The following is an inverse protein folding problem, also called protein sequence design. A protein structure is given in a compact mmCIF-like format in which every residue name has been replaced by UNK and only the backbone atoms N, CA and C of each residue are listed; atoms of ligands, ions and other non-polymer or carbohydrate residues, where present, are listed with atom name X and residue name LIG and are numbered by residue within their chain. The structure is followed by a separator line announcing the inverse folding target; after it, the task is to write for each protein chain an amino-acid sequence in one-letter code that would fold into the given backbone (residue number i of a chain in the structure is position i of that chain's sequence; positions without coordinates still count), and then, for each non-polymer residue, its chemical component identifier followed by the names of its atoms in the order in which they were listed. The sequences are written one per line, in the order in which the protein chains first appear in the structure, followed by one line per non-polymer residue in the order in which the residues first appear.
data_IF_417180246490
#
_entry.id   IF_417180246490
#
_cell.length_a   1.000
_cell.length_b   1.000
_cell.length_c   1.000
_cell.angle_alpha   90.00
_cell.angle_beta   90.00
_cell.angle_gamma   90.00
#
_symmetry.space_group_name_H-M   'P 1'
#
loop_
_entity.id
_entity.type
_entity.pdbx_description
1 polymer ?
#
# COMPACT_ATOMS: atom_id res chain seq x y z
N UNK A 1 19.05 -19.39 43.75
CA UNK A 1 17.80 -18.82 43.20
C UNK A 1 17.95 -17.33 42.79
N UNK A 2 18.67 -17.53 41.62
CA UNK A 2 18.31 -16.26 41.02
C UNK A 2 17.06 -15.05 40.74
N UNK A 3 16.65 -14.57 41.60
CA UNK A 3 15.64 -13.29 40.87
C UNK A 3 15.62 -12.74 40.41
N UNK A 4 15.13 -12.47 39.14
CA UNK A 4 14.77 -11.76 37.87
C UNK A 4 14.25 -10.53 38.80
N UNK A 5 14.89 -9.71 38.92
CA UNK A 5 14.62 -7.92 38.74
C UNK A 5 14.00 -8.12 37.15
N UNK A 6 12.84 -8.54 37.21
CA UNK A 6 11.87 -7.48 36.24
C UNK A 6 11.96 -5.67 36.76
N UNK A 7 12.36 -4.96 36.61
CA UNK A 7 12.20 -3.49 36.48
C UNK A 7 11.58 -3.25 34.88
N UNK A 8 9.71 -3.51 35.43
CA UNK A 8 9.20 -2.24 34.26
C UNK A 8 9.86 -1.34 35.14
N UNK A 9 9.44 -0.52 33.64
CA UNK A 9 10.13 1.18 33.38
C UNK A 9 8.23 1.64 33.52
N UNK A 10 8.37 1.99 34.78
CA UNK A 10 6.69 2.77 34.84
C UNK A 10 7.33 4.10 34.35
N UNK A 11 6.70 4.53 32.84
CA UNK A 11 6.28 5.72 32.53
C UNK A 11 5.63 6.28 33.50
N UNK A 12 5.70 6.95 34.38
CA UNK A 12 4.71 7.43 35.54
C UNK A 12 4.19 8.87 34.62
N UNK A 13 2.97 8.90 34.34
CA UNK A 13 2.56 10.12 34.13
C UNK A 13 1.54 11.30 34.53
N UNK A 14 2.01 10.56 36.12
CA UNK A 14 1.10 11.51 36.98
C UNK A 14 2.05 11.69 37.99
N UNK A 15 1.79 12.64 38.23
CA UNK A 15 2.79 13.19 39.80
C UNK A 15 2.25 12.05 41.23
N UNK A 16 3.32 11.60 41.41
CA UNK A 16 3.04 10.83 43.09
C UNK A 16 2.74 11.43 44.11
N UNK A 17 2.89 12.57 44.17
CA UNK A 17 2.40 13.58 45.29
C UNK A 17 0.84 13.81 45.17
N UNK A 18 0.11 14.56 44.31
CA UNK A 18 -1.00 15.07 43.86
C UNK A 18 -1.43 14.81 42.65
N UNK A 19 -1.30 13.33 42.42
CA UNK A 19 -1.95 12.95 40.71
C UNK A 19 -2.05 13.79 40.03
N UNK A 20 -1.52 15.49 39.55
CA UNK A 20 -1.94 15.87 38.60
C UNK A 20 -0.60 15.42 37.43
N UNK A 21 -0.79 16.46 36.50
CA UNK A 21 -0.44 16.09 34.72
C UNK A 21 0.91 16.48 34.82
N UNK A 22 2.02 15.68 34.41
CA UNK A 22 3.21 15.84 34.54
C UNK A 22 3.38 17.27 32.88
N UNK A 23 4.04 17.79 33.26
CA UNK A 23 4.23 18.70 31.88
C UNK A 23 5.75 18.68 31.53
N UNK A 24 6.40 18.36 29.92
CA UNK A 24 7.66 18.35 29.65
C UNK A 24 8.42 19.66 29.52
N UNK A 25 8.94 19.83 30.30
CA UNK A 25 9.78 21.56 29.85
C UNK A 25 11.12 20.58 28.57
N UNK A 26 11.20 21.40 27.53
CA UNK A 26 12.32 21.02 26.59
C UNK A 26 13.30 21.93 26.88
N UNK A 27 13.31 23.14 27.61
CA UNK A 27 14.53 24.20 27.70
C UNK A 27 15.42 22.95 28.87
N UNK A 28 14.77 22.99 29.98
CA UNK A 28 15.92 22.37 30.98
C UNK A 28 15.79 20.89 30.78
N UNK A 29 14.89 19.97 29.81
CA UNK A 29 14.60 18.57 30.16
C UNK A 29 13.77 18.09 31.41
N UNK A 30 12.70 18.64 31.85
CA UNK A 30 12.68 18.18 33.26
C UNK A 30 10.88 17.96 32.75
N UNK A 31 10.54 17.54 34.15
CA UNK A 31 8.97 17.05 34.11
C UNK A 31 8.35 18.16 35.16
N UNK A 32 8.03 18.81 35.06
CA UNK A 32 7.02 19.58 36.01
C UNK A 32 5.65 19.13 36.40
N UNK A 33 5.24 18.79 37.74
CA UNK A 33 3.64 18.67 37.81
C UNK A 33 3.10 20.38 37.57
N UNK A 34 1.65 20.13 37.00
CA UNK A 34 0.86 21.15 36.97
C UNK A 34 0.47 22.03 38.12
N UNK A 35 0.07 20.98 38.65
CA UNK A 35 -1.29 21.35 40.22
C UNK A 35 -0.25 22.04 41.66
N UNK A 36 1.40 21.16 41.88
CA UNK A 36 2.11 21.29 43.17
C UNK A 36 3.22 21.93 42.81
N UNK A 37 4.01 22.02 41.31
CA UNK A 37 5.01 22.57 40.78
C UNK A 37 6.47 21.58 40.94
N UNK A 38 6.12 20.54 41.97
CA UNK A 38 7.19 19.17 41.85
C UNK A 38 7.87 18.83 40.99
N UNK A 39 9.20 19.03 40.92
CA UNK A 39 9.88 18.52 39.37
C UNK A 39 10.43 16.97 39.62
N UNK A 40 9.88 16.07 38.65
CA UNK A 40 10.51 14.52 39.17
C UNK A 40 11.77 14.92 38.64
N UNK A 41 12.20 13.40 39.39
CA UNK A 41 14.09 13.39 39.03
C UNK A 41 13.56 12.73 37.82
N UNK A 42 14.91 13.35 36.69
CA UNK A 42 15.18 13.32 35.55
C UNK A 42 15.26 11.84 35.58
N UNK A 43 14.41 11.34 34.92
CA UNK A 43 13.94 9.50 34.49
C UNK A 43 15.24 9.59 33.56
N UNK A 44 16.12 8.79 34.04
CA UNK A 44 17.22 8.40 32.87
C UNK A 44 16.76 8.13 31.52
N UNK A 45 17.35 9.23 30.48
CA UNK A 45 16.13 9.22 29.37
C UNK A 45 16.25 7.80 28.37
N UNK A 46 15.67 6.78 28.26
CA UNK A 46 15.65 6.01 27.35
C UNK A 46 15.58 6.65 26.73
N UNK A 47 16.57 6.76 25.86
CA UNK A 47 17.00 6.71 24.45
C UNK A 47 16.65 6.70 23.26
N UNK A 48 15.45 7.55 22.52
CA UNK A 48 14.78 7.38 21.24
C UNK A 48 14.70 8.63 21.08
N UNK A 49 15.16 10.44 21.33
CA UNK A 49 14.51 11.47 20.45
C UNK A 49 15.97 12.28 20.23
N UNK A 50 17.23 12.19 21.14
CA UNK A 50 18.54 13.03 20.50
C UNK A 50 18.87 12.37 19.53
N UNK A 51 18.67 12.51 17.99
CA UNK A 51 19.29 12.04 17.24
C UNK A 51 19.68 13.59 16.51
N UNK A 52 19.39 14.36 16.96
CA UNK A 52 19.80 15.90 16.37
C UNK A 52 21.30 16.23 16.71
N UNK A 53 22.05 15.41 17.79
CA UNK A 53 23.26 16.10 18.05
C UNK A 53 24.30 15.06 17.36
N UNK A 54 24.42 14.14 16.49
CA UNK A 54 25.26 13.11 15.17
C UNK A 54 25.30 14.06 14.17
N UNK A 55 24.71 15.02 14.23
CA UNK A 55 24.90 15.53 12.48
C UNK A 55 26.05 16.20 11.86
N UNK A 56 26.45 16.54 13.05
CA UNK A 56 28.39 16.97 12.86
C UNK A 56 29.68 16.03 13.52
N UNK A 57 29.59 14.58 13.92
CA UNK A 57 30.70 14.30 14.33
C UNK A 57 31.23 13.91 13.03
N UNK A 58 32.40 14.12 12.55
CA UNK A 58 33.59 13.27 11.44
C UNK A 58 33.22 12.33 12.07
N UNK A 59 33.30 11.23 11.09
CA UNK A 59 34.08 9.51 10.62
C UNK A 59 33.76 8.88 11.80
N UNK A 60 34.13 8.52 13.27
CA UNK A 60 33.78 7.72 14.60
C UNK A 60 33.15 7.49 15.49
N UNK A 61 32.11 8.18 14.93
CA UNK A 61 30.57 7.48 15.82
C UNK A 61 29.73 6.32 14.58
N UNK A 62 29.40 5.09 14.99
CA UNK A 62 28.77 4.67 14.18
C UNK A 62 27.11 5.22 14.49
N UNK A 63 26.13 5.07 13.54
CA UNK A 63 24.78 5.86 13.61
C UNK A 63 24.68 4.61 13.76
N UNK A 64 23.58 4.06 14.70
CA UNK A 64 22.96 3.14 15.75
C UNK A 64 22.19 3.07 14.00
N UNK A 65 22.04 1.42 13.49
CA UNK A 65 21.98 1.15 12.18
C UNK A 65 19.96 0.77 12.44
N UNK A 66 19.41 2.27 12.28
CA UNK A 66 18.22 1.93 11.81
C UNK A 66 17.95 0.69 11.75
N UNK A 67 16.68 -0.76 11.89
CA UNK A 67 16.50 -1.95 11.77
C UNK A 67 15.60 -1.35 11.07
N UNK A 68 16.38 -1.76 9.48
CA UNK A 68 15.32 -1.58 8.20
C UNK A 68 14.63 -3.32 8.36
N UNK A 69 13.02 -3.04 8.07
CA UNK A 69 13.03 -4.19 7.82
C UNK A 69 12.75 -5.34 6.58
N UNK A 70 13.69 -4.30 6.12
CA UNK A 70 14.70 -4.93 4.38
C UNK A 70 16.28 -5.85 5.26
N UNK A 71 16.41 -5.49 6.09
CA UNK A 71 17.53 -6.56 6.55
C UNK A 71 16.65 -7.75 6.87
N UNK A 72 17.97 -8.91 6.63
CA UNK A 72 17.24 -10.21 7.52
C UNK A 72 17.69 -10.16 8.61
N UNK A 73 17.24 -10.86 9.74
CA UNK A 73 16.68 -10.87 11.32
C UNK A 73 18.18 -11.89 11.40
N UNK A 74 19.34 -11.12 11.56
CA UNK A 74 20.24 -11.32 12.45
C UNK A 74 20.46 -10.03 13.85
N UNK A 75 20.06 -10.28 14.57
CA UNK A 75 20.19 -9.06 15.36
C UNK A 75 20.94 -8.07 15.60
N UNK A 76 22.06 -8.39 14.90
CA UNK A 76 22.85 -6.90 14.36
C UNK A 76 23.95 -7.78 13.21
N UNK A 77 23.91 -8.12 11.62
CA UNK A 77 24.83 -8.41 10.98
C UNK A 77 25.91 -7.68 10.87
N UNK A 78 27.13 -7.73 11.17
CA UNK A 78 28.51 -7.29 10.37
C UNK A 78 28.56 -7.70 8.98
N UNK A 79 29.01 -7.04 8.52
CA UNK A 79 29.50 -7.55 6.99
C UNK A 79 31.20 -7.08 6.92
N UNK A 80 32.12 -8.17 6.64
CA UNK A 80 33.62 -7.98 6.46
C UNK A 80 33.53 -7.23 5.07
N UNK A 81 33.47 -6.14 5.26
CA UNK A 81 33.75 -4.96 4.18
C UNK A 81 35.26 -5.59 2.93
N UNK A 82 34.78 -4.88 1.69
CA UNK A 82 35.62 -5.14 0.63
C UNK A 82 37.73 -4.60 1.08
N UNK A 83 37.73 -3.45 1.64
CA UNK A 83 38.84 -2.21 1.76
C UNK A 83 39.73 -3.31 2.68
N UNK A 84 39.98 -4.65 2.97
CA UNK A 84 41.15 -5.68 3.08
C UNK A 84 42.59 -4.74 4.00
N UNK A 85 41.21 -3.94 5.31
CA UNK A 85 42.11 -2.93 6.12
C UNK A 85 41.61 -3.28 7.36
N UNK A 86 42.60 -3.79 8.33
CA UNK A 86 42.47 -3.80 9.63
C UNK A 86 41.72 -2.28 10.60
N UNK A 87 41.29 -2.20 11.78
CA UNK A 87 41.24 -1.08 12.78
C UNK A 87 42.16 0.08 12.24
N UNK A 88 43.72 -0.36 12.65
CA UNK A 88 44.46 0.26 12.77
C UNK A 88 44.96 0.47 11.32
N UNK A 89 44.31 0.53 10.04
CA UNK A 89 44.87 1.36 9.05
C UNK A 89 45.82 0.14 8.45
N UNK A 90 46.43 -1.19 8.68
CA UNK A 90 47.37 -1.89 8.55
C UNK A 90 46.11 -3.31 7.25
N UNK A 91 47.00 -3.03 6.04
CA UNK A 91 46.37 -3.88 5.00
C UNK A 91 46.67 -5.66 5.36
N UNK A 92 45.56 -6.35 5.34
CA UNK A 92 45.37 -7.49 5.25
C UNK A 92 45.50 -8.26 3.85
N UNK A 93 46.22 -9.59 4.50
CA UNK A 93 46.33 -10.52 2.85
C UNK A 93 44.96 -10.84 2.66
N UNK A 94 45.08 -10.86 0.92
CA UNK A 94 43.54 -11.03 0.50
C UNK A 94 43.05 -12.51 0.53
N UNK A 95 43.94 -13.14 1.06
CA UNK A 95 43.74 -14.62 0.62
C UNK A 95 43.08 -15.10 2.27
N UNK A 96 43.38 -14.69 3.53
CA UNK A 96 42.73 -14.59 4.70
C UNK A 96 41.50 -13.91 4.62
N UNK A 97 41.81 -12.67 3.92
CA UNK A 97 40.49 -11.89 4.20
C UNK A 97 39.35 -12.50 3.26
N UNK A 98 39.34 -13.05 2.08
CA UNK A 98 38.65 -14.02 1.40
C UNK A 98 38.37 -15.41 1.85
N UNK A 99 39.01 -15.95 2.71
CA UNK A 99 38.77 -17.39 3.56
C UNK A 99 37.40 -16.60 4.57
N UNK A 100 37.80 -15.85 5.42
CA UNK A 100 36.98 -15.19 6.12
C UNK A 100 35.81 -14.45 5.81
N UNK A 101 35.60 -13.97 4.50
CA UNK A 101 34.45 -13.85 3.91
C UNK A 101 33.88 -15.45 3.33
N UNK A 102 34.21 -16.02 3.00
CA UNK A 102 33.63 -17.47 2.74
C UNK A 102 33.57 -18.35 4.01
N UNK A 103 33.93 -18.39 5.27
CA UNK A 103 33.69 -18.97 6.21
C UNK A 103 32.06 -17.88 6.95
N UNK A 104 32.28 -16.30 6.59
CA UNK A 104 31.28 -15.83 7.50
C UNK A 104 29.87 -16.07 6.41
N UNK A 105 30.09 -16.21 4.95
CA UNK A 105 28.99 -16.59 4.12
C UNK A 105 28.50 -17.77 4.48
N UNK A 106 29.23 -19.09 5.08
CA UNK A 106 28.89 -20.10 4.91
C UNK A 106 28.31 -20.38 6.64
N UNK A 107 28.63 -19.25 7.65
CA UNK A 107 27.72 -19.41 8.91
C UNK A 107 26.26 -18.85 8.17
N UNK A 108 26.75 -17.93 7.57
CA UNK A 108 24.82 -17.31 7.31
C UNK A 108 24.22 -18.13 6.45
N UNK A 109 24.66 -19.18 5.43
CA UNK A 109 24.11 -20.29 4.42
C UNK A 109 23.62 -21.21 5.29
N UNK A 110 24.03 -21.57 6.46
CA UNK A 110 23.56 -22.51 7.15
C UNK A 110 22.62 -23.13 7.21
N UNK A 111 21.62 -21.70 8.00
CA UNK A 111 20.25 -21.59 8.44
C UNK A 111 19.38 -22.10 7.34
N UNK A 112 18.68 -22.43 6.69
CA UNK A 112 17.64 -22.94 5.73
C UNK A 112 16.86 -21.49 6.07
N UNK A 113 15.93 -20.76 7.32
CA UNK A 113 15.44 -20.26 7.85
C UNK A 113 16.06 -18.31 6.99
N UNK A 114 17.25 -18.29 7.57
CA UNK A 114 17.67 -17.13 7.40
C UNK A 114 18.23 -17.15 5.38
N UNK A 115 18.09 -18.49 4.77
CA UNK A 115 18.54 -18.43 3.05
C UNK A 115 16.92 -18.14 2.72
N UNK A 116 16.12 -18.88 3.43
CA UNK A 116 14.67 -18.43 2.83
C UNK A 116 14.32 -17.37 2.85
N UNK A 117 14.60 -16.29 3.79
CA UNK A 117 13.98 -14.50 4.41
C UNK A 117 15.61 -13.74 3.57
N UNK A 118 16.74 -14.34 3.12
CA UNK A 118 17.47 -13.58 2.47
C UNK A 118 17.17 -13.64 0.91
N UNK A 119 16.65 -14.70 0.50
CA UNK A 119 15.78 -15.09 -1.14
C UNK A 119 14.66 -13.89 -1.58
N UNK A 120 14.06 -14.15 -0.34
CA UNK A 120 12.86 -13.22 -0.58
C UNK A 120 13.19 -12.03 -0.24
N UNK A 121 14.07 -11.48 0.52
CA UNK A 121 13.81 -9.79 0.37
C UNK A 121 14.68 -9.61 -0.72
N UNK A 122 15.53 -10.19 -1.57
CA UNK A 122 16.00 -9.79 -2.62
C UNK A 122 15.24 -9.78 -3.82
N UNK A 123 14.39 -10.83 -3.93
CA UNK A 123 13.19 -10.69 -4.60
C UNK A 123 12.37 -9.61 -4.61
N UNK A 124 12.23 -9.04 -3.25
CA UNK A 124 11.43 -7.76 -3.09
C UNK A 124 11.60 -6.40 -3.29
N UNK A 125 12.97 -6.79 -2.88
CA UNK A 125 13.89 -5.60 -3.35
C UNK A 125 13.97 -5.37 -4.88
N UNK A 126 14.57 -6.36 -5.83
CA UNK A 126 14.27 -6.21 -6.76
C UNK A 126 13.01 -6.04 -7.84
N UNK A 127 11.94 -6.63 -7.75
CA UNK A 127 10.59 -6.43 -8.29
C UNK A 127 10.38 -4.66 -8.01
N UNK A 128 10.35 -4.33 -6.62
CA UNK A 128 9.95 -3.42 -5.88
C UNK A 128 11.17 -1.83 -6.83
N UNK A 129 12.10 -2.00 -6.99
CA UNK A 129 13.17 -1.13 -7.74
C UNK A 129 12.85 -1.10 -9.45
N UNK A 130 12.66 -2.29 -10.02
CA UNK A 130 12.39 -2.62 -11.51
C UNK A 130 10.32 -1.56 -11.54
N UNK A 131 9.90 -1.98 -10.73
CA UNK A 131 8.40 -1.20 -10.68
C UNK A 131 8.83 0.11 -10.32
N UNK A 132 9.63 0.77 -9.62
CA UNK A 132 10.51 2.34 -9.98
C UNK A 132 9.28 2.68 -8.38
N UNK A 133 9.14 1.36 -7.23
CA UNK A 133 8.07 1.93 -6.22
C UNK A 133 8.92 2.21 -4.79
N UNK A 134 8.58 3.34 -4.27
CA UNK A 134 8.98 3.78 -2.53
C UNK A 134 10.01 2.73 -1.87
N UNK A 135 10.54 3.07 -0.85
CA UNK A 135 11.56 2.73 0.08
C UNK A 135 10.31 1.83 0.71
N UNK A 136 9.47 2.46 1.32
CA UNK A 136 8.26 2.06 2.39
C UNK A 136 7.01 1.10 1.72
N UNK A 137 7.23 0.93 0.44
CA UNK A 137 6.28 -0.68 -0.08
C UNK A 137 7.18 -1.55 -0.08
N UNK A 138 8.78 -1.26 -0.10
CA UNK A 138 9.27 -2.56 -0.39
C UNK A 138 9.33 -3.10 1.19
N UNK A 139 9.75 -1.88 2.48
CA UNK A 139 10.19 -2.25 3.70
C UNK A 139 8.64 -3.05 4.05
N UNK A 140 7.52 -2.64 3.88
CA UNK A 140 6.14 -2.81 3.95
C UNK A 140 6.09 -4.25 3.51
N UNK A 141 6.27 -4.74 2.48
CA UNK A 141 6.26 -6.03 1.59
C UNK A 141 7.13 -7.18 2.52
N UNK A 142 8.46 -6.85 2.79
CA UNK A 142 8.99 -7.29 3.64
C UNK A 142 8.66 -7.52 5.19
N UNK A 143 7.94 -6.72 5.82
CA UNK A 143 7.75 -6.71 7.22
C UNK A 143 6.24 -7.67 7.00
N UNK A 144 5.45 -7.69 6.40
CA UNK A 144 4.44 -9.00 5.70
C UNK A 144 4.92 -10.07 5.54
N UNK A 145 6.34 -10.37 4.79
CA UNK A 145 6.87 -11.42 4.07
C UNK A 145 7.26 -12.05 5.53
N UNK A 146 8.00 -11.50 6.65
CA UNK A 146 8.80 -12.04 7.87
C UNK A 146 7.40 -12.30 8.85
N UNK A 147 6.08 -11.82 8.73
CA UNK A 147 5.28 -12.24 9.98
C UNK A 147 4.61 -13.59 9.07
N UNK A 148 4.75 -13.48 7.91
CA UNK A 148 4.20 -15.31 6.74
C UNK A 148 4.86 -16.03 7.08
N UNK A 149 6.29 -15.30 7.15
CA UNK A 149 7.42 -16.53 7.70
C UNK A 149 7.45 -17.14 8.98
N UNK A 150 6.96 -16.11 10.38
CA UNK A 150 6.68 -16.61 11.61
C UNK A 150 5.53 -17.49 12.03
N UNK A 151 4.72 -16.96 11.38
CA UNK A 151 3.23 -18.10 11.24
C UNK A 151 3.67 -19.44 10.50
N UNK A 152 4.41 -19.44 9.70
CA UNK A 152 4.82 -20.69 9.06
C UNK A 152 4.32 -20.80 7.81
N UNK A 153 3.40 -19.74 7.08
CA UNK A 153 2.49 -19.60 5.74
C UNK A 153 3.40 -20.02 4.83
N UNK A 154 5.01 -20.38 4.59
CA UNK A 154 5.59 -19.89 3.59
C UNK A 154 5.78 -21.85 3.13
N UNK A 155 5.96 -23.01 4.27
CA UNK A 155 5.96 -23.79 4.04
C UNK A 155 5.19 -24.75 2.68
N UNK A 156 5.74 -25.49 1.86
CA UNK A 156 5.64 -26.06 0.79
C UNK A 156 4.51 -24.90 -0.21
N UNK A 157 5.29 -23.78 -0.34
CA UNK A 157 4.76 -22.62 -1.32
C UNK A 157 6.23 -21.79 -1.83
N UNK A 158 5.90 -21.71 -2.94
CA UNK A 158 6.94 -21.09 -3.68
C UNK A 158 7.24 -19.70 -3.13
N UNK A 159 8.67 -19.20 -2.73
CA UNK A 159 9.26 -18.31 -2.09
C UNK A 159 9.14 -17.00 -2.65
N UNK A 160 9.38 -17.00 -4.19
CA UNK A 160 8.99 -15.98 -4.63
C UNK A 160 7.35 -15.67 -5.06
N UNK A 161 6.52 -16.21 -5.06
CA UNK A 161 5.50 -16.56 -5.38
C UNK A 161 4.71 -15.71 -3.65
N UNK A 162 4.97 -15.97 -2.60
CA UNK A 162 4.77 -15.17 -1.16
C UNK A 162 5.15 -14.01 -1.77
N UNK A 163 6.80 -13.74 -2.02
CA UNK A 163 7.53 -12.22 -2.33
C UNK A 163 5.79 -11.43 -3.29
N UNK A 164 5.91 -12.10 -4.35
CA UNK A 164 4.86 -11.00 -5.05
C UNK A 164 3.98 -10.67 -4.36
N UNK A 165 2.86 -11.71 -3.62
CA UNK A 165 1.39 -11.68 -2.95
C UNK A 165 1.56 -10.54 -1.74
N UNK A 166 3.34 -10.72 -1.16
CA UNK A 166 3.53 -9.39 -0.36
C UNK A 166 3.52 -8.04 -0.76
N UNK A 167 4.40 -8.36 -1.88
CA UNK A 167 3.87 -6.60 -2.53
C UNK A 167 2.60 -6.18 -3.05
N UNK A 168 1.90 -7.17 -3.51
CA UNK A 168 0.42 -6.80 -3.74
C UNK A 168 -0.22 -6.40 -2.87
N UNK A 169 0.26 -7.30 -1.46
CA UNK A 169 -0.92 -6.44 -0.17
C UNK A 169 -0.53 -5.39 -0.01
N UNK A 170 1.31 -4.77 0.06
CA UNK A 170 1.64 -4.03 0.77
C UNK A 170 1.64 -2.45 -0.48
N UNK A 171 1.12 -2.68 -1.72
CA UNK A 171 0.81 -1.60 -2.44
C UNK A 171 -0.98 -1.62 -2.26
N UNK A 172 -1.77 -2.70 -1.76
CA UNK A 172 -2.84 -2.22 -1.76
C UNK A 172 -3.04 -1.93 -0.44
N UNK A 173 -2.17 -1.81 0.40
CA UNK A 173 -2.24 -1.16 1.74
C UNK A 173 -1.98 0.04 1.66
N UNK A 174 -1.19 0.51 1.11
CA UNK A 174 -0.60 1.95 0.86
C UNK A 174 -1.46 2.85 -0.43
N UNK A 175 -2.63 2.24 -0.74
CA UNK A 175 -3.14 2.94 -1.74
C UNK A 175 -2.91 2.90 -3.06
N UNK A 176 -1.47 2.46 -3.77
CA UNK A 176 -0.58 2.30 -4.97
C UNK A 176 -0.91 1.15 -5.91
N UNK A 177 -2.17 1.32 -6.62
CA UNK A 177 -3.14 0.03 -7.21
C UNK A 177 -1.96 -0.26 -8.46
N UNK A 178 -1.57 -1.52 -8.22
CA UNK A 178 -0.80 -1.77 -9.34
C UNK A 178 -1.40 -3.25 -9.72
N UNK A 179 -1.37 -3.83 -11.06
CA UNK A 179 -2.48 -4.98 -11.82
C UNK A 179 -1.19 -6.14 -11.51
N UNK A 180 -1.94 -7.67 -11.09
CA UNK A 180 -1.31 -8.80 -10.76
C UNK A 180 -0.52 -8.97 -11.95
N UNK A 181 -0.93 -8.69 -13.23
CA UNK A 181 0.03 -9.06 -14.55
C UNK A 181 1.68 -8.34 -14.75
N UNK A 182 1.26 -7.27 -13.78
CA UNK A 182 2.40 -6.11 -14.49
C UNK A 182 3.90 -7.28 -12.96
N UNK A 183 2.88 -7.65 -11.95
CA UNK A 183 3.94 -8.29 -10.63
C UNK A 183 4.26 -9.61 -11.25
N UNK A 184 3.60 -10.27 -12.18
CA UNK A 184 3.68 -11.57 -12.37
C UNK A 184 4.81 -11.95 -13.52
N UNK A 185 4.47 -10.69 -14.58
CA UNK A 185 5.78 -10.72 -15.42
C UNK A 185 7.05 -10.29 -15.25
N UNK A 186 7.55 -10.11 -14.10
CA UNK A 186 8.69 -9.59 -13.13
C UNK A 186 9.31 -10.85 -13.08
N UNK A 187 8.39 -11.87 -11.77
CA UNK A 187 8.71 -13.21 -11.68
C UNK A 187 9.35 -14.15 -12.57
N UNK A 188 8.76 -14.53 -13.46
CA UNK A 188 8.59 -15.29 -14.51
C UNK A 188 8.29 -16.87 -13.37
N UNK A 189 7.64 -17.54 -14.53
CA UNK A 189 7.38 -18.85 -13.71
C UNK A 189 5.90 -19.31 -12.28
N UNK A 190 5.41 -18.05 -12.38
CA UNK A 190 4.25 -18.18 -11.38
C UNK A 190 3.31 -17.49 -12.20
N UNK A 191 1.80 -18.70 -12.44
CA UNK A 191 0.81 -18.10 -12.60
C UNK A 191 0.14 -17.27 -11.89
N UNK A 192 -0.68 -16.42 -12.56
CA UNK A 192 -1.57 -15.16 -11.99
C UNK A 192 -2.15 -15.84 -10.77
N UNK A 193 -3.03 -16.66 -10.98
CA UNK A 193 -3.88 -18.00 -10.07
C UNK A 193 -2.76 -18.27 -8.62
N UNK A 194 -1.54 -18.36 -8.70
CA UNK A 194 -1.26 -18.98 -7.83
C UNK A 194 -0.50 -17.51 -7.08
N UNK A 195 -0.34 -16.58 -7.16
CA UNK A 195 -0.34 -15.26 -6.78
C UNK A 195 -1.22 -14.68 -5.79
N UNK A 196 -2.78 -14.80 -6.61
CA UNK A 196 -3.70 -14.49 -6.11
C UNK A 196 -4.52 -15.33 -4.79
N UNK A 197 -3.86 -16.36 -5.08
CA UNK A 197 -4.05 -17.57 -4.08
C UNK A 197 -3.43 -17.17 -2.88
N UNK A 198 -2.28 -17.24 -2.89
CA UNK A 198 -1.41 -16.74 -1.78
C UNK A 198 -1.88 -15.15 -1.42
N UNK A 199 -2.21 -14.01 -2.16
CA UNK A 199 -2.72 -12.77 -1.53
C UNK A 199 -3.97 -13.27 -0.73
N UNK A 200 -4.82 -14.27 -1.29
CA UNK A 200 -5.96 -14.13 -0.44
C UNK A 200 -5.74 -15.14 0.85
N UNK A 201 -4.76 -16.15 1.28
CA UNK A 201 -4.16 -16.63 2.21
C UNK A 201 -3.54 -15.83 2.77
N UNK A 202 -2.40 -14.35 2.87
CA UNK A 202 -2.29 -13.70 3.30
C UNK A 202 -3.26 -12.62 4.05
N UNK A 203 -4.02 -12.43 3.49
CA UNK A 203 -4.86 -11.54 4.01
C UNK A 203 -5.82 -12.34 5.31
N UNK A 204 -6.37 -13.90 4.69
CA UNK A 204 -6.99 -14.13 6.04
C UNK A 204 -6.13 -15.23 7.04
N UNK A 205 -5.27 -14.74 6.77
CA UNK A 205 -4.25 -15.31 7.97
C UNK A 205 -3.39 -14.28 8.78
N UNK A 206 -3.73 -12.53 8.35
CA UNK A 206 -3.06 -11.80 8.87
C UNK A 206 -4.50 -10.86 9.42
N UNK A 207 -5.31 -10.86 9.39
CA UNK A 207 -6.10 -10.71 9.19
C UNK A 207 -6.57 -8.81 8.82
N UNK A 208 -5.93 -9.12 7.77
CA UNK A 208 -5.59 -7.42 6.76
C UNK A 208 -6.85 -7.52 6.43
N UNK A 209 -7.54 -6.22 6.42
CA UNK A 209 -9.11 -5.98 5.69
C UNK A 209 -8.32 -4.49 4.03
N UNK A 210 -7.87 -5.22 3.20
CA UNK A 210 -7.85 -4.68 2.08
C UNK A 210 -9.12 -3.92 1.64
N UNK A 211 -9.22 -2.84 1.63
CA UNK A 211 -10.47 -1.81 1.31
C UNK A 211 -10.92 -2.41 0.11
N UNK A 212 -12.19 -2.67 -0.67
CA UNK A 212 -12.01 -2.66 -1.99
C UNK A 212 -12.08 -1.65 -2.30
N UNK A 213 -10.97 -1.69 -3.81
CA UNK A 213 -11.36 -0.41 -4.46
C UNK A 213 -12.29 0.81 -5.09
N UNK A 214 -12.39 1.70 -4.51
CA UNK A 214 -13.73 2.97 -4.89
C UNK A 214 -14.06 2.46 -6.36
N UNK A 215 -14.74 2.74 -7.38
CA UNK A 215 -15.10 2.38 -8.80
C UNK A 215 -14.42 3.96 -9.01
N UNK A 216 -14.53 5.32 -8.18
CA UNK A 216 -14.04 5.79 -8.26
C UNK A 216 -12.51 6.21 -9.35
N UNK A 217 -11.66 5.24 -7.92
CA UNK A 217 -10.52 5.45 -8.54
C UNK A 217 -10.57 4.57 -9.75
N UNK A 218 -10.92 3.73 -10.20
CA UNK A 218 -10.92 3.34 -11.97
C UNK A 218 -11.39 4.02 -12.42
N UNK A 219 -12.72 5.31 -12.63
CA UNK A 219 -12.75 5.99 -13.18
C UNK A 219 -11.61 6.93 -13.87
N UNK A 220 -11.13 7.33 -13.39
CA UNK A 220 -9.91 8.54 -13.86
C UNK A 220 -8.89 7.54 -14.67
N UNK A 221 -8.58 6.58 -14.26
CA UNK A 221 -7.41 5.70 -14.71
C UNK A 221 -8.20 5.37 -16.40
N UNK A 222 -9.63 4.84 -16.28
CA UNK A 222 -10.23 4.90 -17.13
C UNK A 222 -10.22 5.74 -18.49
N UNK A 223 -10.86 6.79 -17.68
CA UNK A 223 -11.01 8.07 -18.49
C UNK A 223 -9.87 8.39 -18.86
N UNK A 224 -8.38 8.84 -18.45
CA UNK A 224 -7.38 9.10 -19.14
C UNK A 224 -6.49 7.82 -20.08
N UNK A 225 -7.33 6.86 -20.02
CA UNK A 225 -6.98 5.43 -21.09
C UNK A 225 -7.51 5.67 -22.16
N UNK A 226 -9.06 6.16 -22.03
CA UNK A 226 -9.51 5.76 -23.22
C UNK A 226 -9.44 7.62 -23.92
N UNK A 227 -8.80 8.50 -23.08
CA UNK A 227 -8.75 9.73 -23.69
C UNK A 227 -10.11 10.42 -23.39
N UNK A 228 -10.85 10.37 -22.85
CA UNK A 228 -11.94 11.24 -22.81
C UNK A 228 -11.63 12.42 -22.18
N UNK A 229 -12.25 13.40 -22.01
CA UNK A 229 -12.76 14.89 -21.62
C UNK A 229 -12.88 14.86 -20.19
N UNK A 230 -12.12 15.88 -19.25
CA UNK A 230 -12.85 16.05 -17.90
C UNK A 230 -14.04 16.41 -17.61
N UNK A 231 -15.16 16.81 -18.52
CA UNK A 231 -16.12 17.12 -18.38
C UNK A 231 -17.07 15.71 -18.46
N UNK A 232 -16.85 14.96 -19.24
CA UNK A 232 -17.62 13.28 -19.27
C UNK A 232 -16.73 12.48 -17.93
N UNK A 233 -15.38 12.87 -17.31
CA UNK A 233 -15.41 12.13 -16.51
C UNK A 233 -16.47 12.69 -14.58
N UNK A 234 -16.10 14.16 -15.11
CA UNK A 234 -17.07 14.64 -14.26
C UNK A 234 -18.79 14.58 -13.99
N UNK A 235 -18.95 14.15 -15.38
CA UNK A 235 -20.54 14.09 -15.31
C UNK A 235 -20.63 12.55 -14.97
N UNK A 236 -19.49 11.60 -14.98
CA UNK A 236 -19.53 9.93 -14.40
C UNK A 236 -19.43 9.61 -13.09
N UNK A 237 -18.51 10.81 -12.37
CA UNK A 237 -18.69 10.75 -11.10
C UNK A 237 -19.73 11.10 -10.57
N UNK A 238 -20.86 12.34 -11.06
CA UNK A 238 -21.96 12.45 -10.55
C UNK A 238 -22.97 11.47 -10.84
N UNK A 239 -23.56 10.92 -11.71
CA UNK A 239 -24.14 9.58 -12.20
C UNK A 239 -23.44 8.38 -10.97
N UNK A 240 -21.94 7.88 -10.81
CA UNK A 240 -21.48 7.08 -10.05
C UNK A 240 -22.16 7.35 -8.32
N UNK A 241 -21.98 8.76 -8.12
CA UNK A 241 -22.93 8.76 -6.46
C UNK A 241 -24.08 8.59 -6.79
N UNK A 242 -24.60 8.64 -7.59
CA UNK A 242 -26.28 8.55 -7.62
C UNK A 242 -26.86 7.11 -7.91
N UNK A 243 -26.05 6.52 -8.52
CA UNK A 243 -25.65 4.40 -8.34
C UNK A 243 -25.55 3.80 -7.24
N UNK A 244 -24.34 4.27 -6.98
CA UNK A 244 -23.04 3.88 -5.97
C UNK A 244 -24.38 3.32 -4.57
N UNK A 245 -25.58 3.62 -4.28
CA UNK A 245 -26.44 3.24 -3.10
C UNK A 245 -27.05 1.92 -3.65
N UNK A 246 -27.30 1.50 -4.70
CA UNK A 246 -28.07 0.59 -5.12
C UNK A 246 -27.89 -0.64 -5.07
N UNK A 247 -28.55 -1.87 -4.36
CA UNK A 247 -28.51 -2.99 -3.82
C UNK A 247 -28.07 -3.78 -5.56
N UNK A 248 -28.58 -3.67 -6.87
CA UNK A 248 -28.28 -4.28 -8.01
C UNK A 248 -27.31 -4.32 -8.27
N UNK A 249 -26.16 -3.05 -7.59
CA UNK A 249 -24.61 -3.38 -7.66
C UNK A 249 -23.90 -3.95 -7.17
N UNK A 250 -24.47 -4.47 -5.62
CA UNK A 250 -23.72 -5.34 -4.78
C UNK A 250 -22.82 -6.62 -5.63
N UNK A 251 -22.14 -6.71 -4.88
CA UNK A 251 -21.19 -7.64 -5.51
C UNK A 251 -20.55 -7.77 -6.95
N UNK A 252 -20.89 -7.20 -7.93
CA UNK A 252 -20.30 -6.09 -9.40
C UNK A 252 -18.90 -6.06 -9.30
N UNK A 253 -18.28 -6.08 -10.11
CA UNK A 253 -17.29 -5.92 -10.69
C UNK A 253 -17.34 -3.94 -10.49
N UNK A 254 -15.88 -3.91 -9.28
CA UNK A 254 -16.24 -1.78 -9.09
C UNK A 254 -15.64 -1.13 -10.88
N UNK A 255 -14.47 -1.99 -11.39
CA UNK A 255 -13.79 -1.58 -12.75
C UNK A 255 -15.42 -1.52 -13.90
N UNK A 256 -16.48 -2.98 -14.11
CA UNK A 256 -17.34 -2.69 -14.87
C UNK A 256 -18.24 -2.13 -14.41
N UNK A 257 -18.37 -1.37 -13.20
CA UNK A 257 -19.28 -0.03 -12.85
C UNK A 257 -18.83 1.02 -13.46
N UNK A 258 -17.69 1.16 -13.29
CA UNK A 258 -17.05 2.49 -13.45
C UNK A 258 -16.96 2.35 -15.19
N UNK A 259 -16.44 1.59 -15.91
CA UNK A 259 -17.02 1.60 -17.61
C UNK A 259 -17.81 1.22 -17.67
N UNK A 260 -19.16 1.03 -17.42
CA UNK A 260 -20.09 1.30 -17.83
C UNK A 260 -20.80 2.79 -17.56
N UNK A 261 -20.66 3.40 -16.41
CA UNK A 261 -21.29 4.81 -15.86
C UNK A 261 -20.35 5.55 -16.68
N UNK A 262 -18.94 5.44 -17.48
CA UNK A 262 -18.38 6.40 -18.33
C UNK A 262 -18.46 6.56 -19.19
N UNK A 263 -19.00 5.05 -20.00
CA UNK A 263 -19.64 5.30 -21.33
C UNK A 263 -20.84 5.76 -21.33
N UNK A 264 -21.91 5.73 -20.37
CA UNK A 264 -23.15 6.46 -20.28
C UNK A 264 -23.13 8.02 -20.18
N UNK A 265 -22.03 8.18 -19.73
CA UNK A 265 -21.61 9.87 -19.53
C UNK A 265 -21.13 10.50 -20.78
N UNK A 266 -20.45 9.35 -21.42
CA UNK A 266 -19.90 9.94 -22.98
C UNK A 266 -21.07 10.10 -23.93
N UNK A 267 -21.97 8.97 -23.42
CA UNK A 267 -22.85 9.28 -24.58
C UNK A 267 -24.26 10.67 -24.07
N UNK A 268 -23.81 11.13 -22.93
CA UNK A 268 -24.81 12.48 -22.39
C UNK A 268 -23.86 13.64 -22.92
N UNK A 269 -22.40 13.74 -22.76
CA UNK A 269 -22.24 14.75 -23.12
C UNK A 269 -21.86 14.71 -24.59
N UNK A 270 -22.31 14.12 -25.24
CA UNK A 270 -21.81 14.01 -27.13
C UNK A 270 -20.64 13.40 -27.39
N UNK A 271 -19.54 12.92 -26.62
CA UNK A 271 -18.44 12.74 -26.67
C UNK A 271 -18.48 11.50 -27.48
N UNK A 272 -17.86 11.20 -29.01
CA UNK A 272 -17.78 9.88 -29.73
C UNK A 272 -16.70 9.09 -29.10
N UNK A 273 -16.97 8.18 -28.40
CA UNK A 273 -16.51 7.04 -27.48
C UNK A 273 -17.39 5.59 -28.75
N UNK A 274 -16.74 4.34 -28.79
CA UNK A 274 -17.11 3.30 -28.62
C UNK A 274 -17.09 2.37 -27.80
N UNK A 275 -18.23 1.45 -27.44
CA UNK A 275 -17.84 0.57 -26.53
C UNK A 275 -16.21 -0.50 -26.52
N UNK A 276 -16.41 -0.96 -27.66
CA UNK A 276 -14.88 -0.90 -27.96
C UNK A 276 -13.18 -0.64 -27.28
N UNK A 277 -13.09 0.77 -27.15
CA UNK A 277 -12.77 1.80 -26.95
C UNK A 277 -12.48 1.92 -25.42
N UNK A 278 -13.30 2.02 -24.61
CA UNK A 278 -13.39 1.84 -23.14
C UNK A 278 -13.30 0.00 -22.76
N UNK A 279 -13.71 -0.82 -23.36
CA UNK A 279 -12.91 -2.29 -23.39
C UNK A 279 -11.97 -2.16 -23.13
N UNK A 280 -11.23 -1.96 -23.84
CA UNK A 280 -9.70 -1.83 -24.15
C UNK A 280 -9.41 -1.05 -23.16
N UNK A 281 -9.70 -0.11 -22.84
CA UNK A 281 -8.90 0.84 -21.67
C UNK A 281 -9.17 0.31 -19.82
N UNK A 282 -10.44 -0.74 -19.76
CA UNK A 282 -10.79 -1.47 -18.67
C UNK A 282 -10.57 -2.68 -18.75
N UNK A 283 -9.60 -3.24 -20.04
CA UNK A 283 -9.23 -4.49 -19.89
C UNK A 283 -10.56 -5.48 -19.85
N UNK A 284 -11.50 -4.91 -20.22
CA UNK A 284 -13.01 -5.79 -20.37
C UNK A 284 -13.68 -6.33 -21.60
N UNK A 285 -14.41 -7.16 -21.60
CA UNK A 285 -15.31 -7.51 -22.76
C UNK A 285 -16.24 -6.26 -22.63
N UNK A 286 -16.61 -6.60 -24.21
CA UNK A 286 -17.72 -5.13 -24.53
C UNK A 286 -19.14 -5.72 -24.14
N UNK A 287 -19.01 -7.44 -24.15
CA UNK A 287 -20.42 -7.78 -23.71
C UNK A 287 -20.98 -7.31 -22.02
N UNK A 288 -19.57 -7.22 -21.44
CA UNK A 288 -19.97 -6.49 -19.98
C UNK A 288 -20.34 -5.25 -19.49
N UNK A 289 -19.22 -4.39 -20.38
CA UNK A 289 -19.82 -3.32 -20.49
C UNK A 289 -21.93 -2.88 -20.76
N UNK A 290 -21.91 -3.28 -21.94
CA UNK A 290 -23.02 -3.65 -22.34
C UNK A 290 -24.15 -3.74 -21.29
N UNK A 291 -23.56 -5.36 -20.45
CA UNK A 291 -24.90 -5.65 -19.80
C UNK A 291 -24.73 -4.83 -18.32
N UNK A 292 -23.39 -3.84 -17.99
CA UNK A 292 -23.99 -3.21 -16.50
C UNK A 292 -24.20 -1.68 -16.92
N UNK A 293 -24.18 -1.41 -18.63
CA UNK A 293 -24.99 -0.32 -18.97
C UNK A 293 -26.52 -0.34 -19.14
N UNK A 294 -27.07 -1.74 -19.26
CA UNK A 294 -28.55 -1.99 -19.10
C UNK A 294 -28.73 -1.56 -17.88
N UNK A 295 -28.63 -2.41 -16.59
CA UNK A 295 -28.49 -2.44 -15.26
C UNK A 295 -28.25 -1.26 -15.02
N UNK A 296 -27.54 -0.41 -15.34
CA UNK A 296 -27.67 1.25 -14.52
C UNK A 296 -28.54 1.82 -14.87
N UNK A 297 -28.51 2.11 -16.32
CA UNK A 297 -30.06 2.81 -17.05
C UNK A 297 -31.18 2.78 -16.10
N UNK A 298 -31.48 1.17 -16.59
CA UNK A 298 -32.85 0.83 -14.95
C UNK A 298 -32.53 1.74 -13.89
N UNK A 299 -31.54 1.99 -13.35
CA UNK A 299 -31.31 2.18 -11.92
C UNK A 299 -31.47 4.05 -11.86
N UNK A 300 -31.00 4.43 -13.01
CA UNK A 300 -31.50 5.43 -13.45
C UNK A 300 -32.88 6.28 -13.88
N UNK A 301 -33.12 5.27 -14.45
CA UNK A 301 -34.44 5.53 -14.64
C UNK A 301 -35.56 5.61 -13.33
N UNK A 302 -35.24 4.58 -12.78
CA UNK A 302 -35.78 4.60 -11.47
C UNK A 302 -35.54 5.75 -10.16
N UNK A 303 -34.41 6.19 -10.62
CA UNK A 303 -34.06 7.68 -9.65
C UNK A 303 -34.32 8.85 -10.43
N UNK A 304 -35.09 8.79 -11.26
CA UNK A 304 -35.95 10.05 -12.08
C UNK A 304 -37.18 10.38 -11.10
N UNK A 305 -37.16 11.62 -10.47
CA UNK A 305 -38.01 12.19 -10.05
C UNK A 305 -39.44 12.20 -11.08
N UNK A 306 -40.40 11.90 -10.59
CA UNK A 306 -41.84 11.88 -11.47
C UNK A 306 -41.82 14.09 -11.33
N UNK A 307 -41.33 14.65 -12.06
CA UNK A 307 -40.87 16.20 -12.37
C UNK A 307 -42.46 15.96 -13.27
N UNK A 308 -43.33 16.24 -12.31
CA UNK A 308 -44.60 17.28 -12.78
C UNK A 308 -43.76 18.38 -13.01
N UNK A 309 -43.43 19.21 -13.96
CA UNK A 309 -43.30 20.28 -14.26
C UNK A 309 -43.89 20.65 -14.99
N UNK A 310 -44.69 21.88 -14.95
CA UNK A 310 -45.64 22.84 -15.81
C UNK A 310 -44.62 22.92 -16.39
N UNK A 311 -44.83 23.34 -17.57
CA UNK A 311 -44.82 24.04 -19.17
C UNK A 311 -44.97 25.78 -18.72
N UNK A 312 -43.91 26.42 -18.26
CA UNK A 312 -43.45 28.06 -18.37
C UNK A 312 -42.94 28.01 -19.30
N UNK A 313 -43.37 28.29 -20.81
CA UNK A 313 -42.71 28.88 -21.68
C UNK A 313 -42.26 30.24 -21.55
N UNK A 314 -41.24 30.57 -21.34
CA UNK A 314 -40.33 31.57 -21.44
C UNK A 314 -38.97 31.40 -21.08
N UNK A 315 -37.67 31.11 -22.04
CA UNK A 315 -36.75 31.31 -21.90
C UNK A 315 -35.61 30.32 -22.89
N UNK A 316 -35.81 30.51 -23.84
CA UNK A 316 -35.12 29.92 -25.44
C UNK A 316 -33.78 30.21 -25.70
N UNK A 317 -32.78 29.84 -25.03
CA UNK A 317 -31.61 30.00 -25.53
C UNK A 317 -30.56 29.22 -25.33
N UNK A 318 -30.16 27.91 -26.18
CA UNK A 318 -29.25 27.21 -26.51
C UNK A 318 -28.81 25.62 -25.09
N UNK A 319 -29.68 25.37 -24.32
CA UNK A 319 -29.56 23.77 -24.05
C UNK A 319 -30.12 22.78 -24.87
N UNK A 320 -29.34 22.28 -25.74
CA UNK A 320 -29.89 20.98 -26.21
C UNK A 320 -29.97 19.67 -25.26
N UNK A 321 -31.69 19.14 -25.70
CA UNK A 321 -31.81 17.97 -24.99
C UNK A 321 -31.48 17.09 -24.62
N UNK A 322 -30.90 16.42 -23.44
CA UNK A 322 -30.21 15.92 -23.16
C UNK A 322 -30.76 14.05 -24.27
N UNK A 323 -29.88 13.45 -24.80
CA UNK A 323 -30.48 12.18 -25.07
C UNK A 323 -31.15 11.50 -24.68
N UNK A 324 -32.73 11.19 -24.84
CA UNK A 324 -33.16 10.37 -23.83
C UNK A 324 -33.09 9.01 -23.52
N UNK A 325 -33.41 8.49 -22.38
CA UNK A 325 -32.79 6.94 -22.28
C UNK A 325 -33.35 6.16 -23.59
N UNK A 326 -34.23 5.99 -23.71
CA UNK A 326 -34.58 5.55 -24.76
C UNK A 326 -33.42 5.51 -26.08
N UNK A 327 -33.17 6.42 -26.48
CA UNK A 327 -32.12 6.63 -27.62
C UNK A 327 -30.99 6.04 -27.14
N UNK A 328 -30.88 6.12 -25.93
CA UNK A 328 -29.31 5.12 -25.41
C UNK A 328 -29.51 3.50 -25.48
N UNK A 329 -30.91 3.19 -25.25
CA UNK A 329 -31.28 2.03 -25.26
C UNK A 329 -31.45 0.96 -26.80
N UNK A 330 -32.03 2.38 -27.73
CA UNK A 330 -31.86 1.63 -29.06
C UNK A 330 -30.44 2.10 -30.00
N UNK A 331 -29.61 2.74 -29.16
CA UNK A 331 -28.19 2.40 -29.30
C UNK A 331 -27.19 1.38 -29.10
N UNK A 332 -27.69 0.93 -27.66
CA UNK A 332 -26.97 0.34 -27.32
C UNK A 332 -27.05 -1.54 -28.08
#
# INVERSE_FOLDING_TARGET
MLQKINSEIIIQTKCGVCSGSLIFDADTGEKLCNRCGIVMPPMSEVSGKSNSLLRNIEHHSAPEMHTNHMMYDVSLPSFIGEKNIDANGKRIDRFYTDKMRRLDRRTLSNDPKIRNLNKAIREIRRITEILGMKTLIAERAAYIYKKAFGQGLIRGRSISGIAAASIYVACKELDIPRSVDEIENLIGGINKKNVLRYYKLLLKQMNLSVGLPSPIAHLSRISKRAGLSGRTERRALDMLSKVGTDSTLVGKKPISIAAAVLYLAALQTREHTTQLRIAIASDLTTITIRKRCVEITRILERLRPQAHVELDETSLSSEQAPITVEQIIELL
#
